data_IF_310932313327
#
_entry.id   IF_310932313327
#
_cell.length_a   1.000
_cell.length_b   1.000
_cell.length_c   1.000
_cell.angle_alpha   90.00
_cell.angle_beta   90.00
_cell.angle_gamma   90.00
#
_symmetry.space_group_name_H-M   'P 1'
#
loop_
_entity.id
_entity.type
_entity.pdbx_description
1 polymer ?
#
# COMPACT_ATOMS: atom_id res chain seq x y z
N UNK A 1 2.99 16.82 41.36
CA UNK A 1 2.55 17.19 39.86
C UNK A 1 2.68 15.57 38.68
N UNK A 2 1.80 14.93 39.01
CA UNK A 2 1.59 13.60 37.77
C UNK A 2 1.23 13.95 36.43
N UNK A 3 2.28 14.47 35.82
CA UNK A 3 2.48 14.56 34.47
C UNK A 3 1.18 13.59 33.61
N UNK A 4 -0.12 13.95 33.29
CA UNK A 4 -0.63 12.83 32.94
C UNK A 4 -0.08 12.21 31.51
N UNK A 5 -0.09 10.81 31.37
CA UNK A 5 0.18 9.62 30.53
C UNK A 5 -0.02 10.75 29.13
N UNK A 6 1.24 10.33 28.43
CA UNK A 6 1.25 10.84 26.67
C UNK A 6 0.02 9.67 26.37
N UNK A 7 -0.98 10.16 26.06
CA UNK A 7 -1.88 9.65 25.54
C UNK A 7 -0.89 9.21 24.04
N UNK A 8 -1.26 8.12 23.59
CA UNK A 8 -0.33 7.55 22.66
C UNK A 8 -1.17 8.28 20.95
N UNK A 9 -0.57 9.08 20.39
CA UNK A 9 -1.34 10.08 19.82
C UNK A 9 -1.68 9.00 18.53
N UNK A 10 -3.32 9.24 18.18
CA UNK A 10 -4.49 7.87 17.41
C UNK A 10 -3.84 8.56 15.96
N UNK A 11 -2.74 8.84 15.99
CA UNK A 11 -2.80 9.54 14.23
C UNK A 11 -1.31 9.48 14.12
N UNK A 12 -0.80 8.62 13.90
CA UNK A 12 0.71 8.26 13.30
C UNK A 12 0.50 7.26 12.44
N UNK A 13 0.58 7.21 11.07
CA UNK A 13 0.43 7.04 10.13
C UNK A 13 1.57 5.71 9.96
N UNK A 14 2.16 6.17 9.87
CA UNK A 14 3.43 5.33 10.06
C UNK A 14 3.29 3.94 10.70
N UNK A 15 3.36 4.13 11.91
CA UNK A 15 2.98 3.09 13.18
C UNK A 15 1.63 2.38 13.07
N UNK A 16 0.26 2.95 12.42
CA UNK A 16 -0.58 2.24 11.91
C UNK A 16 -0.20 0.97 10.59
N UNK A 17 0.37 1.57 9.37
CA UNK A 17 1.07 0.97 8.48
C UNK A 17 1.78 0.29 8.89
N UNK A 18 3.06 0.23 9.64
CA UNK A 18 3.64 -0.97 10.36
C UNK A 18 3.09 -2.23 11.07
N UNK A 19 1.88 -1.87 11.72
CA UNK A 19 0.86 -2.98 12.19
C UNK A 19 0.17 -3.69 11.53
N UNK A 20 0.05 -3.33 10.27
CA UNK A 20 -0.80 -3.89 9.19
C UNK A 20 -0.47 -4.34 8.87
N UNK A 21 0.65 -4.32 7.92
CA UNK A 21 1.60 -4.87 7.01
C UNK A 21 1.82 -5.95 7.29
N UNK A 22 2.08 -7.08 8.06
CA UNK A 22 2.31 -8.21 8.98
C UNK A 22 0.89 -8.98 9.00
N UNK A 23 -0.37 -8.20 8.73
CA UNK A 23 -2.28 -8.93 8.65
C UNK A 23 -2.57 -8.76 7.39
N UNK A 24 -1.70 -7.97 6.14
CA UNK A 24 -1.93 -8.28 4.98
C UNK A 24 -1.50 -9.70 4.23
N UNK A 25 -1.67 -10.64 4.86
CA UNK A 25 -1.98 -12.13 4.08
C UNK A 25 -3.09 -12.70 4.45
N UNK A 26 -3.47 -12.80 3.22
CA UNK A 26 -4.79 -14.60 3.11
C UNK A 26 -4.27 -15.94 2.73
N UNK A 27 -4.27 -16.85 3.58
CA UNK A 27 -4.34 -18.25 4.11
C UNK A 27 -4.68 -18.61 2.24
N UNK A 28 -4.22 -19.12 0.84
CA UNK A 28 -4.63 -19.34 -0.24
C UNK A 28 -4.81 -20.44 -0.26
N UNK A 29 -6.01 -21.22 0.23
CA UNK A 29 -6.45 -22.57 0.09
C UNK A 29 -6.20 -23.11 -1.12
N UNK A 30 -5.41 -23.72 -1.73
CA UNK A 30 -5.54 -24.29 -2.89
C UNK A 30 -6.73 -25.39 -2.81
N UNK A 31 -7.83 -25.50 -3.11
CA UNK A 31 -9.05 -26.22 -3.35
C UNK A 31 -8.43 -27.20 -4.60
N UNK A 32 -7.76 -28.56 -4.32
CA UNK A 32 -7.20 -29.09 -5.58
C UNK A 32 -8.56 -29.96 -5.75
N UNK A 33 -8.79 -30.04 -7.37
CA UNK A 33 -9.92 -30.47 -7.60
C UNK A 33 -10.56 -31.68 -6.63
N UNK A 34 -12.01 -32.12 -6.80
CA UNK A 34 -12.68 -33.49 -6.38
C UNK A 34 -11.65 -34.48 -7.49
N UNK A 35 -11.74 -35.68 -7.39
CA UNK A 35 -10.99 -36.46 -7.89
C UNK A 35 -12.08 -37.38 -8.70
N UNK A 36 -12.49 -37.29 -9.99
CA UNK A 36 -13.06 -37.98 -10.58
C UNK A 36 -12.81 -39.52 -10.62
N UNK A 37 -13.33 -40.57 -10.45
CA UNK A 37 -13.24 -41.50 -9.94
C UNK A 37 -11.81 -41.88 -11.08
N UNK A 38 -10.69 -43.01 -11.32
CA UNK A 38 -10.03 -44.24 -11.57
C UNK A 38 -8.67 -44.56 -10.55
N UNK A 39 -9.11 -45.43 -11.04
CA UNK A 39 -8.28 -47.15 -10.20
C UNK A 39 -6.37 -47.02 -10.52
N UNK A 40 -5.62 -47.42 -9.39
CA UNK A 40 -4.08 -47.39 -9.37
C UNK A 40 -3.14 -46.08 -10.03
N UNK A 41 -2.39 -46.02 -8.73
CA UNK A 41 -0.64 -45.66 -8.99
C UNK A 41 -0.68 -44.36 -8.54
N UNK A 42 0.74 -44.84 -7.27
CA UNK A 42 1.39 -43.32 -7.02
C UNK A 42 1.00 -42.34 -6.37
N UNK A 43 1.29 -42.42 -4.41
CA UNK A 43 0.92 -41.03 -3.96
C UNK A 43 2.15 -40.39 -4.24
N UNK A 44 1.52 -39.29 -5.44
CA UNK A 44 2.85 -38.35 -5.12
C UNK A 44 2.38 -37.12 -4.19
N UNK A 45 3.20 -37.05 -2.70
CA UNK A 45 2.87 -36.19 -1.56
C UNK A 45 3.21 -34.73 -2.46
N UNK A 46 2.46 -34.43 -3.12
CA UNK A 46 2.34 -32.39 -2.95
C UNK A 46 2.18 -32.08 -2.12
N UNK A 47 3.26 -31.82 -0.80
CA UNK A 47 3.34 -30.70 -0.36
C UNK A 47 3.07 -29.41 -0.54
N UNK A 48 1.62 -28.84 -1.36
CA UNK A 48 1.36 -27.71 -1.56
C UNK A 48 1.85 -26.62 -0.33
N UNK A 49 2.80 -25.95 -0.20
CA UNK A 49 3.11 -25.14 1.02
C UNK A 49 2.05 -23.35 0.68
N UNK A 50 1.71 -23.17 2.00
CA UNK A 50 0.57 -22.34 1.76
C UNK A 50 0.81 -21.10 1.07
N UNK A 51 0.59 -20.37 0.03
CA UNK A 51 1.80 -19.52 -0.51
C UNK A 51 0.93 -18.26 0.58
N UNK A 52 1.93 -17.31 1.05
CA UNK A 52 1.55 -15.99 1.83
C UNK A 52 1.31 -15.25 0.80
N UNK A 53 -0.01 -15.15 0.44
CA UNK A 53 -0.56 -14.00 -0.68
C UNK A 53 -0.82 -12.29 0.30
N UNK A 54 -0.20 -11.88 -0.44
CA UNK A 54 -0.54 -10.12 0.50
C UNK A 54 -2.36 -10.25 -0.36
N UNK A 55 -2.52 -9.39 0.88
CA UNK A 55 -4.04 -8.90 0.54
C UNK A 55 -4.62 -7.50 -0.23
N UNK A 56 -4.32 -7.47 -1.57
CA UNK A 56 -4.55 -6.39 -1.61
C UNK A 56 -5.51 -5.31 -1.96
N UNK A 57 -6.48 -6.02 -1.12
CA UNK A 57 -7.66 -5.16 -0.65
C UNK A 57 -7.53 -4.32 0.61
N UNK A 58 -6.84 -5.12 1.46
CA UNK A 58 -6.56 -4.31 2.65
C UNK A 58 -5.44 -3.08 2.67
N UNK A 59 -4.33 -3.48 1.34
CA UNK A 59 -3.37 -2.38 0.83
C UNK A 59 -4.11 -1.28 0.02
N UNK A 60 -5.29 -1.66 -0.21
CA UNK A 60 -5.80 -0.43 -1.16
C UNK A 60 -6.71 0.31 -0.15
N UNK A 61 -7.16 -0.25 0.85
CA UNK A 61 -7.60 0.38 1.95
C UNK A 61 -6.92 1.14 2.80
N UNK A 62 -5.61 1.02 2.97
CA UNK A 62 -4.55 1.79 3.39
C UNK A 62 -3.89 3.20 2.51
N UNK A 63 -3.96 2.49 1.52
CA UNK A 63 -3.49 3.29 0.61
C UNK A 63 -4.32 4.50 0.39
N UNK A 64 -5.70 3.94 0.49
CA UNK A 64 -7.04 5.42 0.73
C UNK A 64 -6.92 5.89 1.76
N UNK A 65 -6.26 5.90 2.75
CA UNK A 65 -6.27 6.34 4.41
C UNK A 65 -5.01 7.62 3.88
N UNK A 66 -4.40 7.64 2.79
CA UNK A 66 -2.95 8.29 2.91
C UNK A 66 -3.06 10.10 2.73
N UNK A 67 -4.00 10.26 2.44
CA UNK A 67 -4.63 11.71 1.99
C UNK A 67 -5.01 12.28 3.62
N UNK A 68 -6.08 11.63 3.93
CA UNK A 68 -6.51 11.85 5.35
C UNK A 68 -5.88 11.70 6.30
N UNK A 69 -4.93 11.23 6.33
CA UNK A 69 -3.33 10.94 7.28
C UNK A 69 -2.19 11.68 7.47
N UNK A 70 -2.46 12.28 6.11
CA UNK A 70 -1.46 13.18 5.63
C UNK A 70 -1.97 14.33 6.33
N UNK A 71 -3.25 15.28 6.31
CA UNK A 71 -4.24 16.17 6.55
C UNK A 71 -3.58 16.26 8.68
N UNK A 72 -3.91 14.94 9.24
CA UNK A 72 -4.47 15.08 9.98
C UNK A 72 -2.88 14.40 11.32
N UNK A 73 -2.04 14.00 10.82
CA UNK A 73 -0.80 13.67 11.29
C UNK A 73 -0.03 14.82 11.55
N UNK A 74 -0.09 16.34 10.26
CA UNK A 74 0.61 17.27 10.53
C UNK A 74 -0.40 18.65 11.33
N UNK A 75 -1.64 18.08 10.88
CA UNK A 75 -2.54 18.89 12.25
C UNK A 75 -2.28 18.40 13.97
N UNK A 76 -1.91 17.46 14.07
CA UNK A 76 -1.74 16.81 15.41
C UNK A 76 0.07 16.58 16.01
N UNK A 77 0.48 16.67 15.09
CA UNK A 77 2.14 16.24 15.53
C UNK A 77 3.01 17.50 14.38
N UNK A 78 3.15 18.53 14.14
CA UNK A 78 3.76 19.50 13.18
C UNK A 78 5.19 19.06 13.39
N UNK A 79 5.50 18.77 14.65
CA UNK A 79 7.41 18.52 14.34
C UNK A 79 7.51 17.45 13.74
N UNK A 80 6.67 16.28 13.90
CA UNK A 80 7.00 15.06 12.88
C UNK A 80 5.95 14.22 12.08
N UNK A 81 4.86 14.99 12.10
CA UNK A 81 3.63 14.34 11.51
C UNK A 81 3.87 14.10 9.43
N UNK A 82 4.97 14.80 9.47
CA UNK A 82 5.35 15.03 7.42
C UNK A 82 6.37 13.27 7.84
N UNK A 83 6.82 13.54 8.39
CA UNK A 83 7.82 12.09 8.42
C UNK A 83 7.53 10.88 8.94
N UNK A 84 6.11 10.73 9.86
CA UNK A 84 5.74 9.48 10.03
C UNK A 84 4.63 9.32 9.46
N UNK A 85 3.55 10.12 8.80
CA UNK A 85 2.56 9.90 7.27
C UNK A 85 4.07 9.18 6.47
N UNK A 86 5.06 10.32 5.94
CA UNK A 86 5.76 9.92 4.98
C UNK A 86 6.50 7.94 5.51
N UNK A 87 7.31 7.76 6.15
CA UNK A 87 6.90 6.63 6.50
C UNK A 87 6.02 5.69 6.55
N UNK A 88 4.96 5.78 6.39
CA UNK A 88 3.90 5.27 6.36
C UNK A 88 3.40 4.91 5.15
N UNK A 89 3.66 5.71 4.13
CA UNK A 89 3.12 6.23 3.13
C UNK A 89 4.16 5.38 2.21
N UNK A 90 5.37 6.11 2.24
CA UNK A 90 6.52 5.09 1.12
C UNK A 90 6.51 3.35 1.62
N UNK A 91 6.38 2.64 2.72
CA UNK A 91 5.89 1.53 3.26
C UNK A 91 4.74 1.04 2.23
N UNK A 92 4.08 1.29 2.20
CA UNK A 92 2.93 0.94 1.23
C UNK A 92 3.18 0.56 -0.19
N UNK A 93 4.12 1.81 -0.36
CA UNK A 93 4.47 1.78 -1.89
C UNK A 93 5.76 1.04 -2.34
N UNK A 94 6.59 0.45 -0.90
CA UNK A 94 7.29 -0.35 -1.59
C UNK A 94 6.35 -2.06 -1.36
N UNK A 95 5.76 -2.06 -0.44
CA UNK A 95 4.70 -3.21 -0.48
C UNK A 95 4.14 -3.43 -2.41
N UNK A 96 3.75 -1.90 -2.99
CA UNK A 96 3.45 -2.21 -4.42
C UNK A 96 4.39 -1.91 -5.27
N UNK A 97 5.24 -1.78 -5.12
CA UNK A 97 6.50 -1.99 -5.85
C UNK A 97 7.07 -3.84 -5.58
N UNK A 98 6.93 -4.25 -4.70
CA UNK A 98 7.53 -5.43 -4.30
C UNK A 98 6.61 -6.45 -5.22
N UNK A 99 5.06 -6.27 -5.23
CA UNK A 99 4.26 -6.61 -5.70
C UNK A 99 4.30 -6.67 -7.32
N UNK A 100 4.66 -5.94 -8.03
CA UNK A 100 5.09 -5.63 -9.27
C UNK A 100 6.16 -6.49 -9.76
N UNK A 101 7.50 -6.29 -8.92
CA UNK A 101 8.37 -6.90 -9.56
C UNK A 101 8.31 -8.73 -9.14
N UNK A 102 7.04 -9.27 -8.71
CA UNK A 102 6.44 -10.34 -8.76
C UNK A 102 5.69 -10.70 -9.50
N UNK A 103 4.78 -9.74 -10.41
CA UNK A 103 3.98 -10.12 -11.79
C UNK A 103 2.43 -10.28 -10.87
N UNK A 104 2.41 -10.29 -9.50
CA UNK A 104 1.33 -10.19 -8.59
C UNK A 104 0.51 -9.26 -8.72
N UNK A 105 1.32 -7.86 -9.08
CA UNK A 105 0.18 -6.13 -8.71
C UNK A 105 -0.48 -6.53 -9.61
N UNK A 106 -2.19 -6.12 -8.77
CA UNK A 106 -2.97 -5.87 -9.18
C UNK A 106 -3.46 -4.94 -9.96
N UNK A 107 -3.85 -4.32 -11.13
CA UNK A 107 -4.41 -3.49 -12.08
C UNK A 107 -5.02 -2.11 -11.19
N UNK A 108 -5.85 -2.47 -10.23
CA UNK A 108 -6.84 -2.07 -9.17
C UNK A 108 -6.24 -1.20 -8.03
N UNK A 109 -4.76 -1.70 -7.52
CA UNK A 109 -4.15 -1.66 -6.64
C UNK A 109 -2.91 -0.37 -7.25
N UNK A 110 -2.61 -0.44 -8.17
CA UNK A 110 -1.87 0.20 -9.31
C UNK A 110 -2.73 1.94 -9.24
N UNK A 111 -4.11 1.19 -10.05
CA UNK A 111 -4.58 2.06 -9.73
C UNK A 111 -5.07 3.86 -8.91
N UNK A 112 -5.02 3.11 -7.76
CA UNK A 112 -5.28 3.35 -5.87
C UNK A 112 -4.27 4.18 -5.98
N UNK A 113 -3.01 3.17 -5.97
CA UNK A 113 -1.91 3.88 -5.66
C UNK A 113 -1.11 5.47 -6.55
N UNK A 114 -1.78 5.45 -7.79
CA UNK A 114 -1.75 6.56 -8.88
C UNK A 114 -2.48 8.02 -8.42
N UNK A 115 -3.51 7.37 -7.75
CA UNK A 115 -5.01 8.49 -7.38
C UNK A 115 -4.78 9.02 -6.11
N UNK A 116 -3.93 8.07 -5.04
CA UNK A 116 -3.42 8.45 -4.08
C UNK A 116 -2.75 9.33 -4.31
N UNK A 117 -1.57 9.13 -4.97
CA UNK A 117 -0.23 10.51 -5.08
C UNK A 117 -0.97 11.29 -5.54
N UNK A 118 -2.01 11.76 -6.00
CA UNK A 118 -2.47 13.19 -6.62
C UNK A 118 -3.17 13.59 -5.52
N UNK A 119 -4.30 13.04 -4.92
CA UNK A 119 -4.71 13.38 -4.07
C UNK A 119 -4.01 13.95 -2.81
N UNK A 120 -2.79 13.13 -2.60
CA UNK A 120 -1.97 13.93 -1.52
C UNK A 120 -1.36 14.89 -2.24
N UNK A 121 -0.67 15.16 -3.21
CA UNK A 121 0.44 16.24 -4.02
C UNK A 121 -1.22 17.52 -4.11
N UNK A 122 -2.31 16.93 -4.06
CA UNK A 122 -3.44 18.57 -4.11
C UNK A 122 -3.46 18.87 -2.93
N UNK A 123 -3.60 17.97 -1.70
CA UNK A 123 -3.73 18.29 -0.48
C UNK A 123 -2.27 19.45 0.36
N UNK A 124 -1.49 18.44 -0.40
CA UNK A 124 0.24 18.79 -0.06
C UNK A 124 0.46 20.59 -0.29
N UNK A 125 -0.86 21.29 -1.59
CA UNK A 125 -0.74 22.02 -2.23
C UNK A 125 -1.97 22.98 -1.87
N UNK A 126 -2.50 22.69 -0.48
CA UNK A 126 -3.91 23.58 -0.40
C UNK A 126 -3.98 24.24 0.82
N UNK A 127 -2.85 23.73 1.70
CA UNK A 127 -2.53 24.02 2.86
C UNK A 127 -1.22 24.44 3.58
N UNK A 128 -1.35 25.46 4.18
CA UNK A 128 0.11 25.70 4.90
C UNK A 128 0.96 25.38 5.83
N UNK A 129 2.18 25.14 5.76
CA UNK A 129 2.93 23.68 6.94
C UNK A 129 2.88 22.17 5.98
N UNK A 130 3.08 22.06 4.61
CA UNK A 130 2.48 21.05 3.95
C UNK A 130 3.35 20.49 2.67
N UNK A 131 4.39 21.71 2.52
CA UNK A 131 5.22 22.18 1.30
C UNK A 131 6.04 20.68 1.30
N UNK A 132 6.85 20.52 2.27
CA UNK A 132 7.33 19.19 1.85
C UNK A 132 6.61 17.94 2.14
N UNK A 133 5.33 17.76 1.77
CA UNK A 133 4.68 16.78 1.39
C UNK A 133 4.92 16.24 -0.18
N UNK A 134 4.74 17.74 -0.81
CA UNK A 134 4.88 17.72 -2.24
C UNK A 134 6.05 16.49 -3.22
N UNK A 135 7.22 17.36 -2.23
CA UNK A 135 8.74 16.37 -2.51
C UNK A 135 8.92 15.27 -2.19
N UNK A 136 7.99 14.70 -0.74
CA UNK A 136 7.54 12.95 -0.42
C UNK A 136 6.88 12.71 -1.42
N UNK A 137 5.92 12.89 -1.97
CA UNK A 137 5.01 12.89 -2.87
C UNK A 137 5.62 12.85 -4.35
N UNK A 138 6.12 13.63 -4.59
CA UNK A 138 7.01 13.60 -5.89
C UNK A 138 8.06 11.99 -5.87
N UNK A 139 8.61 12.02 -5.14
CA UNK A 139 9.26 10.95 -4.73
C UNK A 139 8.80 9.58 -5.25
N UNK A 140 7.78 9.62 -4.43
CA UNK A 140 7.16 8.16 -4.22
C UNK A 140 6.58 7.81 -6.26
N UNK A 141 5.81 9.20 -6.07
CA UNK A 141 5.23 9.21 -7.73
C UNK A 141 6.39 9.03 -8.72
N UNK A 142 7.75 9.25 -8.91
CA UNK A 142 8.61 9.02 -9.47
C UNK A 142 9.29 7.32 -9.74
N UNK A 143 9.07 6.53 -8.40
CA UNK A 143 9.01 5.28 -8.46
C UNK A 143 7.79 4.76 -9.23
N UNK A 144 6.47 4.70 -8.79
CA UNK A 144 5.67 4.21 -9.75
C UNK A 144 6.00 4.41 -10.97
N UNK A 145 6.21 5.58 -11.62
CA UNK A 145 6.29 5.85 -12.64
C UNK A 145 6.68 4.90 -13.43
N UNK A 146 7.75 4.15 -13.12
CA UNK A 146 9.30 2.96 -13.42
C UNK A 146 8.27 2.09 -13.42
N UNK A 147 7.08 1.99 -12.95
CA UNK A 147 6.07 0.80 -13.25
C UNK A 147 5.21 1.05 -14.40
N UNK A 148 4.71 1.82 -14.91
CA UNK A 148 3.55 2.11 -16.00
C UNK A 148 4.52 1.76 -17.42
N UNK A 149 3.70 1.33 -18.20
CA UNK A 149 4.02 0.93 -19.46
C UNK A 149 4.66 2.49 -20.30
N UNK A 150 5.58 2.26 -21.36
CA UNK A 150 6.71 3.42 -21.74
C UNK A 150 5.81 4.84 -22.35
N UNK A 151 3.96 4.60 -22.47
CA UNK A 151 3.42 6.26 -22.19
C UNK A 151 3.32 6.61 -21.28
N UNK A 152 3.80 6.36 -19.48
CA UNK A 152 3.92 6.91 -18.73
C UNK A 152 2.00 6.83 -18.11
N UNK A 153 1.29 6.08 -18.86
CA UNK A 153 -0.59 6.54 -18.78
C UNK A 153 -1.30 4.66 -18.61
N UNK A 154 -0.76 3.93 -18.65
CA UNK A 154 -1.07 2.70 -18.94
C UNK A 154 -0.25 2.07 -18.57
N UNK A 155 -0.80 0.69 -17.00
CA UNK A 155 -0.67 -0.11 -16.84
C UNK A 155 -0.62 -1.45 -17.22
N UNK A 156 -0.27 -2.61 -17.70
CA UNK A 156 -0.17 -4.02 -18.41
C UNK A 156 -1.36 -3.78 -19.50
N UNK A 157 -0.97 -2.23 -19.95
CA UNK A 157 -2.17 -1.92 -20.71
C UNK A 157 -2.97 -1.19 -20.76
N UNK A 158 -3.83 -1.32 -19.39
CA UNK A 158 -4.71 -0.70 -18.97
C UNK A 158 -4.78 0.72 -18.94
N UNK A 159 -5.61 1.74 -18.72
CA UNK A 159 -5.38 3.22 -18.40
C UNK A 159 -5.42 3.04 -16.80
N UNK A 160 -4.73 3.81 -16.00
CA UNK A 160 -4.85 3.86 -14.98
C UNK A 160 -5.23 5.55 -14.24
N UNK A 161 -5.27 6.04 -13.27
CA UNK A 161 -5.51 7.21 -12.99
C UNK A 161 -4.21 8.01 -13.51
N UNK A 162 -4.71 8.86 -13.96
CA UNK A 162 -3.54 10.49 -14.52
C UNK A 162 -4.39 11.20 -14.03
N UNK A 163 -3.61 12.32 -13.25
CA UNK A 163 -3.43 13.69 -12.97
C UNK A 163 -3.82 14.69 -14.05
#
# INVERSE_FOLDING_TARGET
>A
MEMPAVQSTPTDYGKFVIKVIPRMHRIATTNAAAPSNDTTGTPSTSTSTPQNIIDQKVLRHCINLSSSYLVTDVALNPERGISTWFTGFNRLMDVVCALHARGELELETMNIASKACSECWSVGGCWKGLEEARDCVKEVATRLKKLLDENGKTYKGQRIYAP
#
